data_IF_322419058184
#
_entry.id   IF_322419058184
#
_cell.length_a   1.000
_cell.length_b   1.000
_cell.length_c   1.000
_cell.angle_alpha   90.00
_cell.angle_beta   90.00
_cell.angle_gamma   90.00
#
_symmetry.space_group_name_H-M   'P 1'
#
loop_
_entity.id
_entity.type
_entity.pdbx_description
1 polymer ?
#
# COMPACT_ATOMS: atom_id res chain seq x y z
N UNK A 1 13.39 -19.30 11.62
CA UNK A 1 12.32 -18.83 13.00
C UNK A 1 11.47 -18.18 11.68
N UNK A 2 10.45 -18.80 11.99
CA UNK A 2 9.09 -18.35 11.38
C UNK A 2 8.24 -16.85 11.91
N UNK A 3 8.34 -16.13 11.10
CA UNK A 3 7.16 -14.98 11.39
C UNK A 3 5.41 -15.53 11.19
N UNK A 4 5.38 -15.76 11.89
CA UNK A 4 3.57 -15.56 12.04
C UNK A 4 3.16 -14.83 12.19
N UNK A 5 1.98 -13.96 10.91
CA UNK A 5 1.63 -12.60 11.38
C UNK A 5 0.40 -13.16 12.06
N UNK A 6 -0.14 -14.67 12.57
CA UNK A 6 -1.01 -14.32 13.08
C UNK A 6 -1.00 -14.43 14.85
N UNK A 7 0.36 -14.40 15.42
CA UNK A 7 0.32 -13.90 17.13
C UNK A 7 0.98 -12.89 17.12
N UNK A 8 0.92 -11.91 15.91
CA UNK A 8 1.00 -10.17 16.39
C UNK A 8 -0.18 -9.77 17.16
N UNK A 9 0.36 -8.62 17.65
CA UNK A 9 -0.98 -7.70 18.19
C UNK A 9 -1.26 -6.86 16.84
N UNK A 10 -2.72 -7.37 17.61
CA UNK A 10 -3.73 -6.33 16.44
C UNK A 10 -3.24 -4.91 15.67
N UNK A 11 -2.56 -4.32 16.77
CA UNK A 11 -1.58 -3.28 16.44
C UNK A 11 -0.77 -3.14 15.32
N UNK A 12 0.04 -3.84 15.35
CA UNK A 12 0.55 -4.34 14.33
C UNK A 12 0.26 -4.69 13.23
N UNK A 13 -0.86 -5.67 13.16
CA UNK A 13 -1.65 -5.84 12.05
C UNK A 13 -2.04 -4.97 11.44
N UNK A 14 -2.40 -4.24 12.19
CA UNK A 14 -3.49 -2.91 11.23
C UNK A 14 -2.78 -1.69 10.71
N UNK A 15 -0.87 -1.92 10.99
CA UNK A 15 -0.30 -0.84 10.35
C UNK A 15 0.72 -2.07 9.29
N UNK A 16 0.50 -3.03 9.14
CA UNK A 16 1.18 -4.02 8.15
C UNK A 16 -0.45 -3.76 7.10
N UNK A 17 -1.26 -3.78 7.68
CA UNK A 17 -2.73 -3.61 6.60
C UNK A 17 -2.76 -2.10 5.98
N UNK A 18 -2.27 -1.57 6.60
CA UNK A 18 -2.00 -0.01 6.04
C UNK A 18 -1.01 0.46 5.09
N UNK A 19 0.20 -0.18 5.03
CA UNK A 19 1.63 -0.48 4.77
C UNK A 19 0.86 -1.37 3.40
N UNK A 20 0.01 -2.32 3.65
CA UNK A 20 -0.15 -2.89 2.69
C UNK A 20 -0.78 -2.66 1.08
N UNK A 21 -2.26 -1.53 2.04
CA UNK A 21 -2.95 -0.47 1.10
C UNK A 21 -2.07 0.62 0.30
N UNK A 22 -1.41 1.49 1.17
CA UNK A 22 -0.66 2.37 0.99
C UNK A 22 0.25 1.86 -0.24
N UNK A 23 0.93 0.64 -0.39
CA UNK A 23 1.72 0.41 -1.41
C UNK A 23 0.90 -0.36 -2.67
N UNK A 24 -0.52 -0.94 -2.10
CA UNK A 24 -1.63 -1.10 -3.80
C UNK A 24 -2.28 0.47 -4.30
N UNK A 25 -1.90 1.75 -3.25
CA UNK A 25 -2.25 3.32 -4.06
C UNK A 25 -1.50 3.21 -4.90
N UNK A 26 0.01 3.63 -4.51
CA UNK A 26 0.80 3.72 -5.38
C UNK A 26 1.45 2.60 -6.51
N UNK A 27 1.38 1.15 -6.55
CA UNK A 27 1.22 0.43 -7.19
C UNK A 27 -0.23 0.43 -8.31
N UNK A 28 -1.63 0.70 -7.98
CA UNK A 28 -2.83 1.34 -8.97
C UNK A 28 -2.14 2.27 -9.82
N UNK A 29 -1.99 3.44 -9.23
CA UNK A 29 -1.05 4.80 -9.95
C UNK A 29 -0.53 4.81 -10.43
N UNK A 30 0.60 3.86 -10.68
CA UNK A 30 1.75 3.48 -11.56
C UNK A 30 1.18 2.65 -12.78
N UNK A 31 -0.01 1.43 -12.35
CA UNK A 31 -0.55 1.11 -13.78
C UNK A 31 -1.28 1.25 -14.19
N UNK A 32 -1.74 2.64 -14.18
CA UNK A 32 -2.87 3.69 -14.50
C UNK A 32 -4.63 3.25 -14.08
N UNK A 33 -3.99 2.34 -13.17
CA UNK A 33 -5.69 1.68 -12.75
C UNK A 33 -6.39 2.78 -11.65
N UNK A 34 -7.61 3.47 -12.22
CA UNK A 34 -8.48 4.06 -10.84
C UNK A 34 -8.22 3.42 -9.62
N UNK A 35 -7.66 4.42 -8.62
CA UNK A 35 -7.59 4.50 -7.46
C UNK A 35 -7.37 5.69 -6.45
N UNK A 36 -8.67 5.70 -5.33
CA UNK A 36 -8.76 6.72 -4.93
C UNK A 36 -8.24 6.91 -3.23
N UNK A 37 -6.89 7.18 -3.16
CA UNK A 37 -6.25 7.48 -1.90
C UNK A 37 -7.64 7.66 -0.73
N UNK A 38 -8.31 8.59 -1.04
CA UNK A 38 -9.60 8.94 0.16
C UNK A 38 -10.36 8.03 0.34
N UNK A 39 -10.38 6.63 -0.26
CA UNK A 39 -11.53 5.58 0.38
C UNK A 39 -10.54 4.75 0.85
N UNK A 40 -9.43 4.65 0.97
CA UNK A 40 -8.83 3.75 1.76
C UNK A 40 -7.86 4.30 3.16
N UNK A 41 -8.03 6.25 3.02
CA UNK A 41 -8.22 6.81 4.39
C UNK A 41 -9.08 6.42 5.16
N UNK A 42 -10.22 6.17 4.54
CA UNK A 42 -11.57 6.41 5.06
C UNK A 42 -11.92 5.25 5.83
N UNK A 43 -11.17 4.15 5.26
CA UNK A 43 -11.46 2.73 5.73
C UNK A 43 -10.10 2.23 6.43
N UNK A 44 -9.60 3.24 6.65
CA UNK A 44 -7.98 2.58 7.66
C UNK A 44 -8.44 3.28 9.05
N UNK A 45 -8.29 3.06 9.87
CA UNK A 45 -8.16 4.47 11.30
C UNK A 45 -7.54 5.40 11.71
N UNK A 46 -8.19 6.43 12.06
CA UNK A 46 -7.60 7.80 12.24
C UNK A 46 -6.15 7.26 12.83
N UNK A 47 -5.96 7.00 13.54
CA UNK A 47 -4.60 6.83 14.62
C UNK A 47 -3.55 6.14 13.72
N UNK A 48 -4.08 5.52 12.43
CA UNK A 48 -2.79 5.22 11.29
C UNK A 48 -3.20 5.85 9.85
N UNK A 49 -4.33 7.06 10.05
CA UNK A 49 -4.31 8.27 8.72
C UNK A 49 -2.47 8.82 8.12
N UNK A 50 -1.95 9.10 10.07
CA UNK A 50 -0.54 9.77 9.61
C UNK A 50 0.25 9.19 8.86
N UNK A 51 0.63 7.88 9.95
CA UNK A 51 1.32 6.26 9.37
C UNK A 51 0.77 6.19 7.59
N UNK A 52 -0.12 5.81 6.94
CA UNK A 52 -0.53 5.47 6.01
C UNK A 52 0.16 6.81 4.86
N UNK A 53 -0.03 8.23 5.27
CA UNK A 53 0.20 9.04 4.32
C UNK A 53 1.71 9.28 4.44
N UNK A 54 2.45 9.10 5.38
CA UNK A 54 4.42 8.91 5.15
C UNK A 54 4.09 7.56 4.10
N UNK A 55 3.58 6.22 4.42
CA UNK A 55 3.46 5.48 3.57
C UNK A 55 3.28 5.90 1.99
N UNK A 56 2.41 5.94 1.83
CA UNK A 56 1.82 6.50 0.41
C UNK A 56 2.99 7.26 -0.49
N UNK A 57 3.54 8.27 0.76
CA UNK A 57 4.46 8.90 0.14
C UNK A 57 5.51 8.40 -0.22
N UNK A 58 6.00 7.62 0.82
CA UNK A 58 7.44 6.54 0.34
C UNK A 58 7.31 5.81 -0.80
N UNK A 59 5.93 4.85 -0.77
CA UNK A 59 5.64 4.19 -2.25
C UNK A 59 5.82 4.83 -3.29
N UNK A 60 5.17 5.91 -3.87
CA UNK A 60 5.14 7.09 -4.57
C UNK A 60 6.79 7.28 -4.85
N UNK A 61 7.97 7.81 -4.09
CA UNK A 61 9.00 7.53 -4.14
C UNK A 61 9.82 6.38 -4.56
N UNK A 62 9.18 5.48 -4.14
CA UNK A 62 9.78 4.13 -4.65
C UNK A 62 9.48 3.53 -5.68
N UNK A 63 7.87 3.80 -6.18
CA UNK A 63 7.65 3.93 -7.67
C UNK A 63 8.25 4.80 -8.71
N UNK A 64 8.92 5.73 -8.30
CA UNK A 64 9.82 5.86 -9.48
C UNK A 64 10.87 5.34 -9.26
N UNK A 65 11.58 4.93 -8.50
CA UNK A 65 12.93 4.17 -8.50
C UNK A 65 12.61 2.73 -8.83
N UNK A 66 11.08 2.10 -9.26
CA UNK A 66 11.02 1.01 -9.88
C UNK A 66 11.01 1.07 -11.39
N UNK A 67 11.76 0.68 -12.02
CA UNK A 67 12.02 1.15 -13.67
C UNK A 67 9.74 0.89 -14.35
N UNK A 68 9.63 1.47 -14.82
CA UNK A 68 8.42 1.55 -15.62
C UNK A 68 8.25 0.34 -16.16
N UNK A 69 8.46 -0.87 -16.07
CA UNK A 69 8.29 -2.12 -17.11
C UNK A 69 6.91 -1.92 -17.52
N UNK A 70 6.91 -2.15 -18.64
CA UNK A 70 5.25 -2.04 -19.04
C UNK A 70 4.50 -2.98 -18.69
N UNK A 71 3.61 -2.74 -17.94
CA UNK A 71 3.12 -3.84 -17.63
C UNK A 71 1.83 -4.22 -19.16
N UNK A 72 2.22 -5.61 -19.65
CA UNK A 72 1.50 -5.98 -20.95
C UNK A 72 0.76 -6.94 -19.66
N UNK A 73 -0.29 -6.68 -19.93
CA UNK A 73 -1.43 -7.64 -19.12
C UNK A 73 -1.17 -8.86 -20.32
N UNK A 74 -1.07 -10.00 -19.41
CA UNK A 74 -0.81 -11.53 -20.25
C UNK A 74 -2.15 -11.69 -21.25
N UNK A 75 -2.40 -11.42 -22.46
CA UNK A 75 -3.51 -12.04 -23.12
C UNK A 75 -3.44 -13.36 -22.72
N UNK A 76 -4.75 -14.15 -22.43
CA UNK A 76 -5.24 -15.14 -22.01
C UNK A 76 -5.73 -15.94 -23.28
#
# INVERSE_FOLDING_TARGET
MGYNLAELSKEDMDKINVDLAASGVAFKERYNMPVIPEVVEREQPEYLRNYFRERVMFYRQRSLQFSRLPYEPKSK
#
